data_IF_836638652871
#
_entry.id   IF_836638652871
#
_cell.length_a   1.000
_cell.length_b   1.000
_cell.length_c   1.000
_cell.angle_alpha   90.00
_cell.angle_beta   90.00
_cell.angle_gamma   90.00
#
_symmetry.space_group_name_H-M   'P 1'
#
loop_
_entity.id
_entity.type
_entity.pdbx_description
1 polymer ?
#
# COMPACT_ATOMS: atom_id res chain seq x y z
N UNK A 1 21.50 0.19 -10.16
CA UNK A 1 20.96 -1.04 -10.71
C UNK A 1 19.60 -0.94 -11.41
N UNK A 2 20.17 -2.23 -12.34
CA UNK A 2 18.72 -2.31 -13.25
C UNK A 2 17.94 -3.18 -12.04
N UNK A 3 16.62 -2.19 -12.17
CA UNK A 3 15.43 -2.92 -11.09
C UNK A 3 14.14 -3.13 -11.95
N UNK A 4 13.90 -4.59 -12.24
CA UNK A 4 12.61 -4.96 -13.11
C UNK A 4 11.61 -5.23 -11.44
N UNK A 5 10.06 -4.22 -11.82
CA UNK A 5 9.72 -3.95 -11.13
C UNK A 5 8.44 -4.59 -11.72
N UNK A 6 7.22 -5.57 -10.76
CA UNK A 6 6.51 -6.42 -11.69
C UNK A 6 4.97 -5.81 -10.58
N UNK A 7 4.34 -4.42 -11.67
CA UNK A 7 2.70 -4.42 -10.87
C UNK A 7 2.15 -5.28 -10.99
N UNK A 8 0.71 -4.77 -10.14
CA UNK A 8 -0.41 -5.91 -10.10
C UNK A 8 -1.42 -4.93 -11.42
N UNK A 9 -1.81 -5.87 -12.49
CA UNK A 9 -2.63 -5.71 -13.28
C UNK A 9 -4.13 -4.74 -13.65
N UNK A 10 -5.05 -4.90 -12.40
CA UNK A 10 -5.90 -4.48 -12.27
C UNK A 10 -6.15 -3.26 -12.40
N UNK A 11 -5.42 -2.30 -11.99
CA UNK A 11 -5.46 -0.68 -12.31
C UNK A 11 -4.22 -0.07 -12.78
N UNK A 12 -4.56 0.46 -13.49
CA UNK A 12 -2.98 1.49 -13.93
C UNK A 12 -2.08 2.17 -12.89
N UNK A 13 -0.86 1.58 -12.78
CA UNK A 13 0.12 2.63 -12.09
C UNK A 13 0.15 3.89 -12.56
N UNK A 14 -0.81 5.09 -12.57
CA UNK A 14 -1.06 6.36 -12.50
C UNK A 14 -2.50 7.24 -11.71
N UNK A 15 -1.69 8.34 -11.64
CA UNK A 15 -3.23 9.36 -11.22
C UNK A 15 -4.34 9.13 -11.82
N UNK A 16 -5.55 9.45 -11.31
CA UNK A 16 -5.45 9.26 -10.01
C UNK A 16 -5.71 7.59 -9.62
N UNK A 17 -5.00 7.35 -8.84
CA UNK A 17 -4.84 5.67 -8.23
C UNK A 17 -5.91 5.53 -7.79
N UNK A 18 -6.58 4.08 -8.02
CA UNK A 18 -7.21 3.45 -7.31
C UNK A 18 -6.83 2.91 -5.89
N UNK A 19 -5.96 2.95 -5.51
CA UNK A 19 -5.76 2.54 -4.31
C UNK A 19 -4.18 2.73 -3.53
N UNK A 20 -3.93 2.33 -2.71
CA UNK A 20 -2.86 2.10 -1.81
C UNK A 20 -1.17 1.45 -2.55
N UNK A 21 -2.09 0.48 -3.13
CA UNK A 21 -0.78 -0.22 -4.22
C UNK A 21 0.28 0.31 -5.06
N UNK A 22 -1.09 0.75 -5.87
CA UNK A 22 -1.28 1.85 -7.10
C UNK A 22 0.09 2.88 -6.73
N UNK A 23 -0.52 3.75 -5.69
CA UNK A 23 0.31 4.57 -5.26
C UNK A 23 1.42 4.04 -4.70
N UNK A 24 2.16 3.01 -3.91
CA UNK A 24 3.12 2.65 -3.35
C UNK A 24 4.14 2.36 -4.76
N UNK A 25 3.65 1.20 -5.51
CA UNK A 25 4.09 0.72 -6.59
C UNK A 25 4.68 2.46 -7.58
N UNK A 26 4.21 2.90 -7.85
CA UNK A 26 3.60 4.50 -8.74
C UNK A 26 5.62 5.15 -7.67
N UNK A 27 5.40 5.52 -6.46
CA UNK A 27 6.27 5.97 -5.64
C UNK A 27 7.33 5.05 -5.60
N UNK A 28 7.47 3.80 -5.57
CA UNK A 28 8.67 3.08 -5.61
C UNK A 28 9.00 3.04 -6.79
N UNK A 29 8.54 3.45 -8.13
CA UNK A 29 9.61 3.52 -9.33
C UNK A 29 10.09 5.04 -9.77
N UNK A 30 9.25 6.00 -9.04
CA UNK A 30 9.36 7.11 -9.12
C UNK A 30 10.47 7.83 -8.82
N UNK A 31 10.98 6.76 -7.40
CA UNK A 31 12.09 7.27 -6.45
C UNK A 31 13.30 6.73 -6.99
N UNK A 32 12.85 5.30 -6.78
CA UNK A 32 14.62 4.41 -7.26
C UNK A 32 14.93 4.91 -8.55
N UNK A 33 14.52 5.52 -9.75
CA UNK A 33 14.75 6.84 -11.07
C UNK A 33 15.14 8.23 -10.47
N UNK A 34 15.16 8.76 -9.19
CA UNK A 34 15.16 9.69 -8.56
C UNK A 34 16.88 9.51 -8.17
N UNK A 35 16.86 8.59 -7.32
CA UNK A 35 17.86 7.88 -6.43
C UNK A 35 19.30 7.60 -8.09
N UNK A 36 18.86 7.58 -8.56
CA UNK A 36 19.77 6.97 -10.18
C UNK A 36 19.52 5.40 -10.67
N UNK A 37 18.33 4.97 -10.55
CA UNK A 37 18.72 3.54 -10.44
C UNK A 37 17.56 3.20 -11.93
N UNK A 38 18.42 2.60 -12.79
CA UNK A 38 17.38 2.19 -13.91
C UNK A 38 16.50 1.01 -13.92
N UNK A 39 15.37 1.78 -13.49
CA UNK A 39 13.93 0.85 -13.57
C UNK A 39 13.50 0.59 -14.19
N UNK A 40 12.66 -0.77 -14.64
CA UNK A 40 11.65 -1.00 -15.68
C UNK A 40 10.54 -1.58 -14.97
N UNK A 41 9.06 -0.72 -15.08
CA UNK A 41 7.86 -1.15 -14.58
C UNK A 41 7.33 -1.94 -15.47
N UNK A 42 6.67 -3.26 -15.37
CA UNK A 42 6.39 -4.10 -15.77
C UNK A 42 5.12 -3.81 -15.44
N UNK A 43 3.54 -3.68 -16.68
CA UNK A 43 2.00 -3.15 -16.01
C UNK A 43 1.43 -3.29 -16.79
N UNK A 44 0.04 -2.51 -17.05
CA UNK A 44 -0.71 -2.22 -17.69
C UNK A 44 -0.69 -1.32 -18.45
N UNK A 45 -0.64 -0.81 -19.97
CA UNK A 45 -0.58 0.01 -20.78
C UNK A 45 -1.01 1.39 -20.27
N UNK A 46 -1.93 1.59 -19.88
CA UNK A 46 -2.12 2.83 -19.41
C UNK A 46 -1.28 3.51 -18.32
N UNK A 47 -0.52 2.68 -17.46
CA UNK A 47 0.42 3.25 -16.59
C UNK A 47 1.30 4.49 -16.52
N UNK A 48 1.92 5.40 -15.83
CA UNK A 48 2.98 6.07 -16.34
C UNK A 48 4.30 5.91 -16.73
N UNK A 49 4.39 6.39 -17.94
CA UNK A 49 5.46 6.16 -19.17
C UNK A 49 6.57 6.49 -18.45
N UNK A 50 6.99 7.81 -17.53
CA UNK A 50 7.85 7.95 -17.19
C UNK A 50 8.55 7.37 -16.23
N UNK A 51 8.44 6.19 -15.88
CA UNK A 51 8.48 5.19 -14.94
C UNK A 51 9.58 4.23 -15.28
N UNK A 52 9.42 4.58 -16.85
CA UNK A 52 10.02 2.99 -17.49
C UNK A 52 9.13 2.01 -17.47
N UNK A 53 7.92 2.47 -18.00
CA UNK A 53 7.34 1.19 -18.79
C UNK A 53 7.24 0.29 -19.39
N UNK A 54 7.53 -0.53 -19.24
CA UNK A 54 7.29 -1.76 -20.41
C UNK A 54 6.01 -2.23 -20.25
N UNK A 55 4.59 -2.32 -20.96
CA UNK A 55 3.74 -2.57 -21.44
C UNK A 55 3.36 -4.26 -21.44
N UNK A 56 2.99 -5.01 -20.20
CA UNK A 56 2.52 -6.63 -20.47
C UNK A 56 1.74 -6.83 -20.48
N UNK A 57 0.14 -5.81 -20.43
CA UNK A 57 -0.82 -6.47 -20.85
C UNK A 57 -1.83 -5.43 -21.29
N UNK A 58 -2.25 -5.36 -22.65
CA UNK A 58 -3.41 -4.74 -23.25
C UNK A 58 -4.51 -4.95 -22.85
N UNK A 59 -5.69 -4.01 -22.39
CA UNK A 59 -6.76 -4.71 -22.31
C UNK A 59 -7.51 -4.96 -23.12
N UNK A 60 -7.39 -5.16 -24.81
CA UNK A 60 -7.76 -5.51 -25.55
C UNK A 60 -7.14 -7.28 -26.23
N UNK A 61 -6.48 -8.16 -25.23
CA UNK A 61 -5.88 -9.14 -25.93
C UNK A 61 -6.11 -9.97 -25.09
N UNK A 62 -6.96 -10.83 -25.27
CA UNK A 62 -6.89 -12.36 -25.43
C UNK A 62 -7.32 -12.72 -26.52
N UNK A 63 -7.07 -13.07 -27.87
CA UNK A 63 -6.87 -13.98 -28.68
C UNK A 63 -8.24 -14.94 -28.87
N UNK A 64 -9.63 -14.71 -28.69
CA UNK A 64 -10.86 -15.27 -28.69
C UNK A 64 -11.03 -16.63 -28.81
N UNK A 65 -9.80 -16.97 -29.12
CA UNK A 65 -9.85 -19.01 -29.44
C UNK A 65 -9.59 -19.24 -27.82
N UNK A 66 -10.12 -20.34 -27.83
CA UNK A 66 -10.26 -21.04 -26.46
C UNK A 66 -11.07 -20.62 -25.23
N UNK A 67 -11.26 -19.10 -24.90
CA UNK A 67 -12.23 -18.71 -23.96
C UNK A 67 -13.40 -19.21 -23.60
N UNK A 68 -14.18 -20.28 -24.23
CA UNK A 68 -14.88 -20.95 -24.05
C UNK A 68 -15.28 -21.60 -22.77
N UNK A 69 -14.10 -21.87 -22.12
CA UNK A 69 -14.00 -22.93 -20.65
C UNK A 69 -13.10 -21.47 -19.89
N UNK A 70 -13.27 -20.22 -19.97
CA UNK A 70 -12.78 -19.32 -18.94
C UNK A 70 -13.96 -18.47 -18.43
N UNK A 71 -14.29 -19.07 -17.16
CA UNK A 71 -15.20 -18.37 -16.24
C UNK A 71 -14.87 -17.33 -15.80
N UNK A 72 -13.51 -16.69 -16.11
CA UNK A 72 -12.91 -15.20 -15.52
C UNK A 72 -12.07 -15.43 -16.64
N UNK A 73 -12.31 -14.46 -17.68
CA UNK A 73 -11.82 -13.88 -18.86
C UNK A 73 -10.85 -12.84 -18.29
N UNK A 74 -10.86 -12.45 -17.66
CA UNK A 74 -9.84 -11.37 -16.72
C UNK A 74 -8.70 -11.60 -16.06
N UNK A 75 -9.32 -12.80 -15.07
CA UNK A 75 -7.93 -13.58 -14.55
C UNK A 75 -7.20 -14.31 -15.38
N UNK A 76 -7.59 -14.85 -16.87
CA UNK A 76 -6.71 -15.35 -17.64
C UNK A 76 -5.78 -14.54 -18.41
N UNK A 77 -6.34 -13.07 -18.98
CA UNK A 77 -5.74 -12.11 -19.00
C UNK A 77 -4.15 -11.78 -18.35
N UNK A 78 -4.10 -11.58 -17.12
CA UNK A 78 -3.41 -11.31 -15.93
C UNK A 78 -2.48 -12.18 -16.17
N UNK A 79 -2.75 -13.92 -16.33
CA UNK A 79 -2.52 -14.90 -15.99
C UNK A 79 -1.31 -15.06 -17.36
N UNK A 80 -2.03 -15.22 -18.31
CA UNK A 80 -1.13 -15.14 -19.78
C UNK A 80 0.01 -14.14 -19.61
N UNK A 81 -0.60 -12.48 -19.34
CA UNK A 81 0.05 -11.87 -19.13
C UNK A 81 1.86 -12.07 -17.82
N UNK A 82 1.61 -12.38 -17.12
CA UNK A 82 2.63 -13.00 -16.10
C UNK A 82 3.16 -13.82 -16.20
N UNK A 83 2.38 -14.81 -17.06
CA UNK A 83 3.41 -16.09 -17.93
C UNK A 83 4.34 -15.73 -18.88
N UNK A 84 3.93 -15.07 -19.69
CA UNK A 84 4.64 -14.57 -20.81
C UNK A 84 5.50 -13.77 -20.08
N UNK A 85 5.52 -12.25 -18.82
CA UNK A 85 6.66 -12.20 -18.90
C UNK A 85 7.35 -12.76 -17.82
N UNK A 86 7.18 -13.65 -17.00
CA UNK A 86 7.82 -14.55 -16.16
C UNK A 86 8.89 -15.30 -17.50
N UNK A 87 8.01 -16.00 -18.09
CA UNK A 87 8.43 -16.60 -19.17
C UNK A 87 9.98 -15.79 -20.33
N UNK A 88 10.05 -14.54 -20.18
CA UNK A 88 11.00 -13.58 -21.08
C UNK A 88 11.89 -13.06 -19.95
N UNK A 89 12.11 -12.60 -18.38
CA UNK A 89 12.43 -12.55 -17.26
C UNK A 89 13.77 -13.92 -17.45
N UNK A 90 13.53 -15.36 -16.99
CA UNK A 90 14.55 -15.70 -17.47
C UNK A 90 15.37 -16.08 -18.06
N UNK A 91 15.41 -14.73 -19.03
CA UNK A 91 16.36 -14.65 -20.09
C UNK A 91 17.04 -13.07 -20.42
N UNK A 92 16.42 -12.15 -18.98
CA UNK A 92 16.41 -11.41 -19.23
C UNK A 92 17.97 -11.04 -17.82
N UNK A 93 18.50 -9.78 -17.86
CA UNK A 93 19.31 -9.35 -16.62
C UNK A 93 19.13 -8.02 -16.07
N UNK A 94 18.63 -8.26 -14.82
CA UNK A 94 18.43 -7.41 -14.18
C UNK A 94 18.60 -7.84 -12.99
N UNK A 95 19.65 -6.91 -11.60
CA UNK A 95 20.12 -7.16 -10.98
C UNK A 95 19.35 -7.63 -9.80
N UNK A 96 17.69 -7.39 -9.53
CA UNK A 96 16.88 -7.85 -8.75
C UNK A 96 15.28 -7.73 -9.63
N UNK A 97 14.64 -8.16 -9.23
CA UNK A 97 12.95 -8.46 -9.36
C UNK A 97 12.40 -8.03 -8.12
N UNK A 98 11.26 -6.66 -8.23
CA UNK A 98 10.52 -6.22 -7.00
C UNK A 98 9.21 -6.93 -7.60
N UNK A 99 8.23 -7.58 -6.73
CA UNK A 99 7.03 -8.21 -7.30
C UNK A 99 6.13 -7.20 -6.49
N UNK A 100 5.32 -7.04 -6.93
CA UNK A 100 3.89 -6.01 -6.25
C UNK A 100 2.43 -6.75 -6.76
N UNK A 101 2.43 -8.04 -8.19
CA UNK A 101 1.90 -8.39 -8.97
C UNK A 101 0.35 -8.42 -8.10
N UNK A 102 0.53 -9.07 -6.73
CA UNK A 102 -0.83 -10.00 -5.91
C UNK A 102 -1.33 -11.02 -7.23
N UNK A 103 -0.32 -11.54 -7.62
CA UNK A 103 -0.67 -13.05 -8.13
C UNK A 103 0.61 -14.26 -8.21
N UNK A 104 -0.10 -15.24 -8.32
CA UNK A 104 0.69 -16.76 -7.96
C UNK A 104 2.10 -16.71 -8.41
N UNK A 105 1.83 -16.45 -10.38
CA UNK A 105 2.66 -17.21 -10.98
C UNK A 105 4.22 -16.37 -10.84
N UNK A 106 4.32 -14.85 -10.99
CA UNK A 106 5.46 -14.61 -10.28
C UNK A 106 6.37 -15.38 -9.25
N UNK A 107 5.76 -15.36 -7.68
CA UNK A 107 6.24 -15.63 -6.41
C UNK A 107 6.30 -17.56 -6.93
N UNK A 108 5.81 -18.47 -7.63
CA UNK A 108 5.94 -19.82 -7.80
C UNK A 108 6.81 -19.66 -9.20
N UNK A 109 7.13 -18.85 -9.86
CA UNK A 109 8.23 -19.14 -10.91
C UNK A 109 9.23 -18.37 -10.28
N UNK A 110 9.57 -17.58 -9.05
CA UNK A 110 10.48 -16.84 -8.89
C UNK A 110 12.04 -18.09 -8.76
N UNK A 111 12.26 -18.98 -8.72
CA UNK A 111 13.31 -19.84 -8.38
C UNK A 111 13.93 -20.50 -10.25
N UNK A 112 13.00 -20.10 -11.34
CA UNK A 112 13.94 -20.00 -12.89
C UNK A 112 14.29 -19.13 -13.04
N UNK A 113 14.16 -17.63 -12.29
CA UNK A 113 14.95 -16.46 -12.64
C UNK A 113 16.38 -16.89 -12.18
N UNK A 114 17.41 -15.78 -12.85
CA UNK A 114 18.82 -15.66 -12.66
C UNK A 114 19.09 -14.79 -11.86
N UNK A 115 18.28 -13.69 -11.37
CA UNK A 115 18.62 -13.05 -10.36
C UNK A 115 17.33 -13.32 -9.35
N UNK A 116 17.40 -12.96 -7.30
CA UNK A 116 16.62 -12.45 -6.69
C UNK A 116 15.87 -11.67 -6.91
N UNK A 117 14.57 -12.54 -6.05
CA UNK A 117 13.05 -11.55 -6.55
C UNK A 117 12.55 -11.13 -4.96
N UNK A 118 12.25 -9.83 -4.56
CA UNK A 118 11.68 -9.61 -3.21
C UNK A 118 10.11 -9.93 -3.59
N UNK A 119 9.33 -10.18 -2.87
CA UNK A 119 7.98 -9.91 -3.13
C UNK A 119 7.35 -9.20 -1.50
N UNK A 120 6.32 -7.89 -2.26
CA UNK A 120 5.81 -7.17 -0.94
C UNK A 120 4.21 -7.42 -0.50
N UNK A 121 4.13 -7.37 0.35
CA UNK A 121 2.92 -8.20 0.93
C UNK A 121 1.68 -7.19 1.23
N UNK A 122 1.14 -6.72 0.53
CA UNK A 122 0.12 -5.23 0.15
C UNK A 122 -1.58 -5.86 0.98
N UNK A 123 -1.61 -6.67 0.95
CA UNK A 123 -2.67 -7.72 1.44
C UNK A 123 -2.72 -9.05 2.35
N UNK A 124 -3.94 -9.01 3.31
CA UNK A 124 -3.80 -10.32 3.50
C UNK A 124 -3.93 -11.51 3.09
N UNK A 125 -3.70 -12.88 3.67
CA UNK A 125 -3.66 -14.13 2.45
C UNK A 125 -4.46 -14.05 1.68
N UNK A 126 -5.34 -14.73 0.56
CA UNK A 126 -5.93 -15.42 -0.29
C UNK A 126 -5.45 -16.49 -1.08
N UNK A 127 -6.08 -17.32 -1.55
CA UNK A 127 -5.85 -18.67 -1.94
C UNK A 127 -5.47 -18.50 -2.80
N UNK A 128 -4.96 -17.81 -4.36
CA UNK A 128 -4.02 -17.87 -5.06
C UNK A 128 -2.77 -17.54 -4.17
N UNK A 129 -2.54 -16.19 -4.32
CA UNK A 129 -1.33 -16.13 -3.55
C UNK A 129 -0.96 -16.44 -2.36
N UNK A 130 -1.43 -16.92 -1.43
CA UNK A 130 -1.24 -17.97 -1.10
C UNK A 130 -0.45 -19.36 -1.13
N UNK A 131 -1.06 -20.09 -2.04
CA UNK A 131 -0.67 -21.42 -2.89
C UNK A 131 0.64 -20.74 -3.78
N UNK A 132 0.62 -19.77 -4.04
CA UNK A 132 1.83 -19.69 -4.85
C UNK A 132 3.02 -19.10 -4.31
N UNK A 133 3.14 -18.54 -2.88
CA UNK A 133 4.50 -18.21 -1.81
C UNK A 133 4.66 -19.25 -0.86
N UNK A 134 3.53 -20.47 -0.43
CA UNK A 134 3.20 -21.60 -0.30
C UNK A 134 4.27 -22.87 -1.00
N UNK A 135 4.36 -22.47 -2.16
CA UNK A 135 4.94 -23.21 -3.17
C UNK A 135 7.01 -22.46 -3.56
N UNK A 136 6.66 -21.62 -3.08
CA UNK A 136 7.58 -20.69 -3.27
C UNK A 136 9.20 -21.09 -2.89
N UNK A 137 10.01 -22.42 -3.39
CA UNK A 137 11.58 -22.44 -2.75
C UNK A 137 12.38 -21.86 -3.39
N UNK A 138 12.41 -20.76 -3.99
CA UNK A 138 13.29 -20.17 -4.89
C UNK A 138 14.23 -19.40 -3.17
N UNK A 139 16.07 -20.08 -3.09
CA UNK A 139 16.42 -19.84 -2.26
C UNK A 139 16.78 -18.27 -2.40
N UNK A 140 16.46 -17.78 -3.18
CA UNK A 140 17.04 -16.01 -3.34
C UNK A 140 15.49 -15.30 -3.28
N UNK A 141 14.52 -15.79 -3.27
CA UNK A 141 13.45 -15.00 -2.64
C UNK A 141 13.11 -14.38 -1.68
N UNK A 142 12.66 -13.21 -1.61
CA UNK A 142 12.58 -12.71 -0.15
C UNK A 142 10.92 -11.92 -0.49
N UNK A 143 10.05 -12.04 1.16
CA UNK A 143 9.15 -12.00 1.22
C UNK A 143 9.09 -10.44 2.27
N UNK A 144 8.45 -9.53 2.00
CA UNK A 144 8.30 -8.18 2.81
C UNK A 144 6.82 -7.91 3.08
N UNK A 145 6.55 -7.83 4.44
CA UNK A 145 5.00 -7.11 4.71
C UNK A 145 5.29 -5.70 4.76
N UNK A 146 4.11 -5.22 4.68
CA UNK A 146 4.13 -3.34 5.20
C UNK A 146 4.09 -2.74 6.01
N UNK A 147 3.50 -4.16 6.76
CA UNK A 147 3.35 -3.94 8.50
C UNK A 147 3.82 -5.31 9.59
N UNK A 148 3.75 -4.90 10.74
CA UNK A 148 4.09 -6.08 11.84
C UNK A 148 2.79 -6.73 11.54
N UNK A 149 1.49 -6.26 11.81
CA UNK A 149 0.21 -6.79 11.21
C UNK A 149 0.19 -7.52 9.57
N UNK A 150 0.81 -6.87 9.00
CA UNK A 150 0.99 -7.71 7.52
C UNK A 150 2.05 -9.12 7.69
N UNK A 151 2.96 -9.16 8.89
CA UNK A 151 3.95 -10.20 9.00
C UNK A 151 2.80 -11.52 9.46
N UNK A 152 2.36 -11.24 10.86
CA UNK A 152 1.21 -11.58 11.66
C UNK A 152 0.24 -12.57 10.78
N UNK A 153 -0.22 -11.51 10.10
CA UNK A 153 -1.40 -12.67 9.06
C UNK A 153 -0.78 -13.30 8.09
N UNK A 154 -0.03 -13.01 7.76
CA UNK A 154 1.01 -14.05 7.02
C UNK A 154 1.79 -15.24 7.54
N UNK A 155 2.01 -15.13 8.80
CA UNK A 155 2.60 -16.19 9.40
C UNK A 155 2.17 -17.64 9.53
N UNK A 156 0.89 -17.84 9.48
CA UNK A 156 0.79 -18.81 8.79
C UNK A 156 1.03 -19.89 7.63
N UNK A 157 1.04 -18.57 6.62
CA UNK A 157 2.02 -19.62 5.43
C UNK A 157 2.86 -19.87 5.16
N UNK A 158 3.77 -18.67 5.68
CA UNK A 158 5.46 -18.51 5.25
C UNK A 158 5.91 -17.63 6.31
N UNK A 159 7.01 -17.89 6.74
CA UNK A 159 7.43 -16.60 7.74
C UNK A 159 7.56 -15.63 6.70
N UNK A 160 7.30 -14.15 7.17
CA UNK A 160 7.96 -12.88 6.09
C UNK A 160 9.63 -12.43 6.58
N UNK A 161 10.69 -12.57 5.78
CA UNK A 161 11.99 -12.13 6.04
C UNK A 161 12.62 -10.74 6.49
N UNK A 162 11.30 -9.47 6.30
CA UNK A 162 11.40 -8.25 6.65
C UNK A 162 10.09 -7.77 6.68
N UNK A 163 10.23 -6.49 7.57
CA UNK A 163 8.92 -5.26 7.34
C UNK A 163 9.86 -4.38 7.12
N UNK A 164 9.20 -3.71 5.98
CA UNK A 164 9.38 -2.29 5.62
C UNK A 164 7.97 -1.92 5.30
N UNK A 165 7.92 -0.86 6.12
CA UNK A 165 6.71 0.38 6.31
C UNK A 165 6.55 1.59 5.06
N UNK A 166 5.20 1.12 4.70
CA UNK A 166 4.94 2.39 3.26
C UNK A 166 5.55 3.48 3.58
N UNK A 167 5.84 4.67 2.41
CA UNK A 167 6.21 5.92 2.41
C UNK A 167 4.94 6.30 1.58
N UNK A 168 4.73 7.50 2.14
CA UNK A 168 4.23 8.62 1.41
C UNK A 168 5.28 10.38 0.80
N UNK A 169 4.80 10.76 -0.21
CA UNK A 169 5.42 11.45 -0.81
C UNK A 169 5.08 13.34 0.88
N UNK A 170 6.11 13.02 1.57
CA UNK A 170 5.82 14.32 2.61
C UNK A 170 5.52 15.90 2.01
N UNK A 171 6.68 16.38 0.76
CA UNK A 171 6.29 17.37 0.00
C UNK A 171 4.97 17.90 -0.56
N UNK A 172 4.35 16.35 -0.49
CA UNK A 172 2.62 16.71 -1.50
C UNK A 172 2.01 17.23 -0.03
N UNK A 173 1.79 16.86 1.33
CA UNK A 173 1.26 17.25 2.13
C UNK A 173 1.84 18.18 3.42
N UNK A 174 1.74 19.31 2.79
CA UNK A 174 2.35 20.37 3.99
C UNK A 174 2.30 20.45 5.57
N UNK A 175 3.24 20.18 6.15
CA UNK A 175 2.90 20.94 7.57
C UNK A 175 2.23 22.11 7.86
N UNK A 176 1.00 22.17 8.48
CA UNK A 176 -0.34 22.98 9.31
C UNK A 176 0.47 23.27 10.36
N UNK A 177 1.14 24.27 11.18
CA UNK A 177 1.00 24.79 12.48
C UNK A 177 -0.06 24.77 13.62
N UNK A 178 -1.53 24.98 12.98
CA UNK A 178 -2.67 25.16 13.39
C UNK A 178 -3.63 24.94 12.47
N UNK A 179 -4.62 24.30 13.39
CA UNK A 179 -6.02 24.21 12.56
C UNK A 179 -7.27 25.50 12.35
N UNK A 180 -8.22 25.30 11.44
CA UNK A 180 -8.81 26.35 11.57
C UNK A 180 -9.92 26.55 13.32
N UNK A 181 -10.15 27.69 13.24
CA UNK A 181 -11.28 28.16 14.53
C UNK A 181 -12.94 28.59 14.44
N UNK A 182 -13.87 28.81 14.34
CA UNK A 182 -13.56 27.05 15.37
C UNK A 182 -12.81 25.87 14.52
N UNK A 183 -12.59 24.86 15.40
CA UNK A 183 -12.37 23.01 15.01
C UNK A 183 -13.05 22.57 14.25
N UNK A 184 -12.52 21.53 13.41
CA UNK A 184 -13.50 20.40 12.99
C UNK A 184 -12.53 19.25 12.49
N UNK A 185 -13.37 18.28 12.92
CA UNK A 185 -12.82 17.01 12.32
C UNK A 185 -12.88 16.59 10.78
N UNK A 186 -11.83 15.94 10.55
CA UNK A 186 -12.09 15.74 9.02
C UNK A 186 -12.33 14.18 9.02
N UNK A 187 -12.82 13.25 8.12
CA UNK A 187 -13.25 11.82 7.71
C UNK A 187 -12.37 11.68 6.05
N UNK A 188 -11.92 10.89 5.65
CA UNK A 188 -12.01 10.98 3.96
C UNK A 188 -11.61 9.23 3.44
N UNK A 189 -11.65 9.09 2.09
CA UNK A 189 -11.63 8.18 1.79
C UNK A 189 -12.88 7.52 0.76
N UNK A 190 -13.26 6.92 0.17
CA UNK A 190 -14.22 6.14 -0.55
C UNK A 190 -15.51 5.69 0.25
N UNK A 191 -16.30 6.17 0.25
CA UNK A 191 -17.59 6.22 0.91
C UNK A 191 -18.17 5.18 0.28
N UNK A 192 -17.51 3.79 1.13
CA UNK A 192 -17.97 2.39 1.29
C UNK A 192 -18.35 1.68 2.92
N UNK A 193 -18.64 0.73 3.00
CA UNK A 193 -19.01 -0.18 4.25
C UNK A 193 -18.35 -0.31 4.96
N UNK A 194 -16.85 -1.11 3.97
CA UNK A 194 -15.53 -1.27 4.55
C UNK A 194 -14.34 0.01 5.76
N UNK A 195 -14.89 1.41 4.87
CA UNK A 195 -14.36 2.67 5.28
C UNK A 195 -15.29 3.38 6.59
N UNK A 196 -16.50 2.42 7.26
CA UNK A 196 -17.06 3.05 8.05
C UNK A 196 -17.22 4.25 8.45
N UNK A 197 -17.84 5.21 7.52
CA UNK A 197 -17.90 6.38 7.73
C UNK A 197 -18.63 6.91 8.76
N UNK A 198 -20.06 5.99 8.41
CA UNK A 198 -21.02 5.90 9.82
C UNK A 198 -20.93 6.13 11.09
N UNK A 199 -19.73 5.24 11.71
CA UNK A 199 -19.18 5.40 12.61
C UNK A 199 -18.21 6.45 13.02
N UNK A 200 -17.72 7.24 12.17
CA UNK A 200 -17.23 8.56 12.37
C UNK A 200 -17.76 9.80 12.74
N UNK A 201 -19.30 9.49 12.01
CA UNK A 201 -20.27 10.43 11.81
C UNK A 201 -20.87 10.02 13.42
N UNK A 202 -21.25 9.37 13.70
CA UNK A 202 -21.81 8.95 15.26
C UNK A 202 -20.91 8.89 16.21
N UNK A 203 -19.59 8.84 15.95
CA UNK A 203 -18.74 9.09 17.74
C UNK A 203 -18.14 11.08 17.25
N UNK A 204 -18.70 11.45 16.12
CA UNK A 204 -18.46 12.90 16.10
C UNK A 204 -19.45 13.67 16.87
N UNK A 205 -20.75 13.23 16.75
CA UNK A 205 -21.57 13.52 17.10
C UNK A 205 -21.73 13.27 18.60
N UNK A 206 -21.42 11.83 19.03
CA UNK A 206 -21.11 12.28 20.50
C UNK A 206 -19.76 13.36 21.21
N UNK A 207 -19.34 13.33 20.54
CA UNK A 207 -17.81 14.31 20.73
C UNK A 207 -18.45 15.60 20.66
N UNK A 208 -19.61 15.88 19.93
CA UNK A 208 -20.43 17.40 19.54
C UNK A 208 -19.41 18.38 19.05
N UNK A 209 -18.42 17.62 17.83
CA UNK A 209 -17.27 18.60 17.04
C UNK A 209 -18.05 18.40 15.55
N UNK A 210 -17.98 19.45 14.51
CA UNK A 210 -18.34 19.06 13.76
C UNK A 210 -17.70 18.57 12.71
N UNK A 211 -17.73 17.51 11.97
CA UNK A 211 -17.40 16.61 10.96
C UNK A 211 -17.41 17.26 9.45
N UNK A 212 -16.21 17.13 8.62
CA UNK A 212 -16.65 16.94 7.17
C UNK A 212 -15.72 15.94 6.54
N UNK A 213 -16.42 15.78 5.63
CA UNK A 213 -15.78 14.50 5.10
C UNK A 213 -15.80 14.30 3.56
N UNK A 214 -14.91 13.76 3.07
CA UNK A 214 -14.58 14.11 1.43
C UNK A 214 -13.76 12.71 0.58
N UNK A 215 -14.37 12.40 -0.48
CA UNK A 215 -14.60 10.75 -1.40
C UNK A 215 -15.26 10.62 -2.16
N UNK A 216 -15.02 10.05 -3.37
CA UNK A 216 -15.85 9.24 -3.70
C UNK A 216 -16.91 8.47 -3.59
N UNK A 217 -18.28 8.73 -3.75
CA UNK A 217 -19.64 7.60 -3.33
C UNK A 217 -19.35 6.43 -4.73
N UNK A 218 -19.05 5.31 -3.73
CA UNK A 218 -18.78 4.19 -4.96
C UNK A 218 -20.03 3.38 -4.34
N UNK A 219 -20.87 3.19 -3.12
CA UNK A 219 -22.17 2.53 -2.85
C UNK A 219 -22.70 3.49 -2.54
N UNK A 220 -24.14 3.25 -3.30
CA UNK A 220 -25.36 4.38 -2.87
C UNK A 220 -25.99 3.82 -2.33
N UNK A 221 -26.21 2.17 -2.01
CA UNK A 221 -27.16 2.01 -0.87
C UNK A 221 -26.58 2.37 0.38
N UNK A 222 -25.26 2.18 0.74
CA UNK A 222 -24.47 2.50 1.89
C UNK A 222 -24.69 3.87 2.65
N UNK A 223 -24.69 4.90 1.05
CA UNK A 223 -25.02 6.20 1.55
C UNK A 223 -26.40 6.57 1.85
N UNK A 224 -27.52 5.98 1.43
CA UNK A 224 -28.33 6.32 1.73
C UNK A 224 -29.29 5.64 2.58
N UNK A 225 -28.65 3.95 3.27
CA UNK A 225 -29.20 3.68 4.39
C UNK A 225 -28.47 4.10 5.48
N UNK A 226 -26.77 4.36 5.37
CA UNK A 226 -25.93 4.47 6.60
C UNK A 226 -25.47 5.84 6.81
N UNK A 227 -25.63 7.05 5.85
CA UNK A 227 -24.55 7.81 5.49
C UNK A 227 -26.02 9.19 6.06
N UNK A 228 -26.68 9.38 4.36
CA UNK A 228 -27.65 10.64 4.87
C UNK A 228 -28.73 10.00 6.14
N UNK A 229 -29.05 9.40 6.80
CA UNK A 229 -29.60 9.46 8.14
C UNK A 229 -29.09 10.41 9.25
N UNK A 230 -27.41 10.28 9.25
CA UNK A 230 -27.02 10.31 10.12
C UNK A 230 -26.22 12.08 9.77
N UNK A 231 -26.69 12.80 8.77
CA UNK A 231 -25.94 14.07 8.64
C UNK A 231 -27.03 15.00 9.61
N UNK A 232 -26.36 16.21 10.04
CA UNK A 232 -27.15 16.96 10.48
C UNK A 232 -26.52 18.92 10.36
N UNK A 233 -26.72 19.61 10.22
CA UNK A 233 -26.03 21.31 10.45
C UNK A 233 -24.60 20.90 11.01
N UNK A 234 -24.28 19.68 11.42
CA UNK A 234 -22.49 19.69 11.95
C UNK A 234 -21.91 18.78 10.98
N UNK A 235 -22.79 18.46 9.72
CA UNK A 235 -21.93 17.56 8.91
C UNK A 235 -22.00 17.93 7.32
N UNK A 236 -20.70 18.11 6.76
CA UNK A 236 -19.86 18.80 5.38
C UNK A 236 -18.90 17.31 5.00
N UNK A 237 -20.13 17.62 3.41
CA UNK A 237 -19.52 16.59 2.68
C UNK A 237 -19.24 17.57 1.41
N UNK A 238 -17.52 16.98 1.28
CA UNK A 238 -16.59 18.04 0.23
C UNK A 238 -16.63 17.86 -0.48
N UNK A 239 -17.57 16.79 -0.75
CA UNK A 239 -17.15 15.74 -2.71
C UNK A 239 -16.23 15.10 -2.79
N UNK A 240 -15.34 14.39 -4.47
CA UNK A 240 -14.59 14.19 -4.12
C UNK A 240 -13.33 15.12 -4.23
N UNK A 241 -12.66 15.65 -3.56
CA UNK A 241 -11.20 16.59 -4.09
C UNK A 241 -10.33 15.99 -4.38
N UNK A 242 -9.59 16.78 -5.29
CA UNK A 242 -7.81 16.78 -5.52
C UNK A 242 -6.95 16.54 -4.51
N UNK A 243 -5.96 16.29 -4.93
CA UNK A 243 -4.75 15.99 -3.91
C UNK A 243 -4.44 16.89 -2.71
N UNK A 244 -4.56 18.30 -3.85
CA UNK A 244 -4.25 19.75 -3.18
C UNK A 244 -5.19 20.02 -2.22
N UNK A 245 -6.41 20.37 -2.81
CA UNK A 245 -7.83 20.69 -1.84
C UNK A 245 -7.94 19.62 -0.76
N UNK A 246 -7.63 18.32 -1.28
CA UNK A 246 -7.37 17.40 0.23
C UNK A 246 -6.51 17.47 1.37
N UNK A 247 -5.34 17.39 0.83
CA UNK A 247 -4.21 18.14 2.01
C UNK A 247 -4.58 19.13 2.79
N UNK A 248 -4.75 20.23 1.57
CA UNK A 248 -5.26 21.61 2.49
C UNK A 248 -6.80 21.50 3.85
N UNK A 249 -7.58 20.37 3.12
CA UNK A 249 -8.55 19.87 4.40
C UNK A 249 -8.09 19.62 5.66
N UNK A 250 -7.38 18.18 5.47
CA UNK A 250 -6.56 17.33 6.28
C UNK A 250 -5.72 18.73 7.23
N UNK A 251 -4.81 19.46 6.64
CA UNK A 251 -4.50 20.20 7.56
C UNK A 251 -4.78 21.49 8.22
N UNK A 252 -6.25 21.84 7.46
CA UNK A 252 -7.17 22.79 8.75
C UNK A 252 -7.71 21.81 9.49
N UNK A 253 -7.75 20.51 9.76
CA UNK A 253 -8.71 19.87 10.57
C UNK A 253 -8.06 19.28 11.69
N UNK A 254 -8.67 19.39 13.24
CA UNK A 254 -8.35 19.49 14.32
C UNK A 254 -7.74 18.16 14.72
N UNK A 255 -8.53 17.35 14.23
CA UNK A 255 -7.88 16.19 14.27
C UNK A 255 -8.84 14.77 13.32
N UNK A 256 -8.07 14.08 12.62
CA UNK A 256 -8.60 13.12 11.47
C UNK A 256 -9.31 12.02 12.52
N UNK A 257 -9.92 11.24 12.10
CA UNK A 257 -10.90 10.17 12.41
C UNK A 257 -10.94 9.29 10.86
N UNK A 258 -10.15 8.18 11.74
CA UNK A 258 -10.40 7.18 11.15
C UNK A 258 -10.84 5.83 11.71
N UNK A 259 -11.85 5.08 11.09
CA UNK A 259 -12.92 4.32 10.77
C UNK A 259 -12.48 2.96 10.08
N UNK A 260 -11.69 2.16 10.01
CA UNK A 260 -11.51 0.96 9.20
C UNK A 260 -12.44 -0.25 9.70
N UNK A 261 -13.10 -0.66 8.78
CA UNK A 261 -14.13 -2.25 9.23
C UNK A 261 -12.86 -3.50 9.00
N UNK A 262 -11.86 -3.32 8.39
CA UNK A 262 -10.86 -4.38 7.96
C UNK A 262 -9.55 -4.33 8.84
N UNK A 263 -8.90 -4.71 8.78
CA UNK A 263 -7.37 -5.13 9.13
C UNK A 263 -6.65 -4.37 8.22
N UNK A 264 -6.64 -2.99 8.74
CA UNK A 264 -5.76 -2.09 7.68
C UNK A 264 -4.28 -2.34 7.10
N UNK A 265 -3.97 -2.71 6.53
CA UNK A 265 -2.21 -3.53 5.76
C UNK A 265 -1.49 -2.49 6.34
N UNK A 266 -1.73 -1.37 6.31
CA UNK A 266 -0.71 -0.08 6.88
C UNK A 266 -1.74 1.24 7.18
N UNK A 267 -2.22 1.64 6.48
CA UNK A 267 -2.82 3.17 6.87
C UNK A 267 -2.33 4.13 6.31
N UNK A 268 -2.02 3.62 5.13
CA UNK A 268 -1.51 5.63 4.07
C UNK A 268 -2.86 6.77 4.38
N UNK A 269 -3.67 7.04 4.87
CA UNK A 269 -4.19 7.80 5.06
C UNK A 269 -3.65 8.51 6.68
N UNK A 270 -3.47 7.68 7.50
CA UNK A 270 -3.17 7.99 8.87
C UNK A 270 -1.65 8.50 8.30
N UNK A 271 -0.75 8.06 7.85
CA UNK A 271 0.78 8.51 7.50
C UNK A 271 0.28 10.26 6.97
N UNK A 272 -0.45 10.51 5.79
CA UNK A 272 -1.15 11.60 5.45
C UNK A 272 -1.68 12.47 6.15
N UNK A 273 -2.25 11.94 6.78
CA UNK A 273 -2.91 13.06 8.53
C UNK A 273 -1.78 13.79 9.13
N UNK A 274 -0.93 12.68 9.56
CA UNK A 274 0.58 12.80 10.02
C UNK A 274 1.15 14.20 9.75
N UNK A 275 1.51 13.98 8.18
CA UNK A 275 2.57 14.92 7.65
C UNK A 275 2.02 16.19 7.31
N UNK A 276 0.70 16.10 7.72
CA UNK A 276 0.02 18.13 7.77
C UNK A 276 0.36 18.05 9.13
N UNK A 277 0.57 17.64 9.54
CA UNK A 277 0.50 17.78 11.32
C UNK A 277 -0.87 17.28 11.87
N UNK A 278 -1.42 17.02 11.56
CA UNK A 278 -2.73 16.75 12.46
C UNK A 278 -3.29 15.53 12.65
N UNK A 279 -3.37 15.58 14.31
CA UNK A 279 -3.45 14.26 14.81
C UNK A 279 -4.74 13.41 14.64
N UNK A 280 -4.26 12.16 14.87
CA UNK A 280 -5.58 10.89 14.36
C UNK A 280 -6.22 10.38 15.72
N UNK A 281 -7.60 10.22 15.32
CA UNK A 281 -8.49 9.51 16.65
C UNK A 281 -8.66 8.08 15.56
N UNK A 282 -8.28 6.84 15.83
CA UNK A 282 -8.72 5.35 14.90
C UNK A 282 -8.89 4.52 15.86
N UNK A 283 -9.91 3.60 15.19
CA UNK A 283 -9.60 2.24 15.59
C UNK A 283 -8.32 1.35 15.73
N UNK A 284 -7.95 0.69 17.00
CA UNK A 284 -7.06 0.01 16.99
C UNK A 284 -6.94 -1.39 16.04
N UNK A 285 -6.54 -1.12 14.85
CA UNK A 285 -7.13 -1.96 14.21
C UNK A 285 -5.80 -2.22 12.92
N UNK A 286 -5.80 -3.34 12.71
CA UNK A 286 -4.42 -3.62 11.66
C UNK A 286 -3.20 -3.04 12.28
N UNK A 287 -2.64 -2.46 10.78
CA UNK A 287 -0.92 -1.84 11.08
C UNK A 287 -1.68 -0.39 11.80
N UNK A 288 -2.48 0.09 11.68
CA UNK A 288 -2.39 1.47 12.14
C UNK A 288 -2.33 1.95 13.91
N UNK A 289 -2.00 0.91 14.91
CA UNK A 289 -1.85 1.02 15.72
C UNK A 289 0.13 0.81 16.00
N UNK A 290 0.34 0.53 14.73
CA UNK A 290 1.78 0.86 14.94
C UNK A 290 2.39 1.90 14.02
N UNK A 291 1.65 2.60 13.47
CA UNK A 291 1.99 3.99 12.88
C UNK A 291 1.79 5.35 13.99
N UNK A 292 1.11 5.14 14.82
CA UNK A 292 0.83 5.81 15.88
C UNK A 292 1.03 5.78 17.16
N UNK A 293 1.50 6.98 18.24
CA UNK A 293 1.69 6.95 19.36
C UNK A 293 1.42 8.04 20.04
N UNK A 294 0.78 7.46 21.19
CA UNK A 294 0.36 8.38 22.10
C UNK A 294 0.44 10.00 22.28
N UNK A 295 1.71 10.62 21.46
CA UNK A 295 1.62 12.41 20.91
C UNK A 295 1.21 12.82 20.01
N UNK A 296 0.28 11.77 18.70
CA UNK A 296 0.22 11.80 17.33
C UNK A 296 -0.99 11.00 16.92
N UNK A 297 -1.84 10.55 18.14
CA UNK A 297 -2.83 9.90 18.16
C UNK A 297 -3.44 9.51 19.02
N UNK A 298 -4.87 8.82 19.24
CA UNK A 298 -5.39 8.14 20.13
C UNK A 298 -6.09 6.97 19.73
N UNK A 299 -6.05 5.61 20.24
CA UNK A 299 -6.49 4.43 19.57
C UNK A 299 -8.04 4.18 20.26
N UNK A 300 -8.89 3.82 19.68
CA UNK A 300 -10.35 3.37 20.35
C UNK A 300 -10.42 1.69 20.62
N UNK A 301 -10.92 1.29 20.70
CA UNK A 301 -11.46 -0.51 20.50
C UNK A 301 -12.28 -0.31 19.28
N UNK A 302 -11.78 -1.26 18.20
CA UNK A 302 -12.50 -1.30 17.05
C UNK A 302 -14.41 -1.75 16.90
N UNK A 303 -14.87 -0.80 16.16
CA UNK A 303 -16.07 -0.85 16.37
C UNK A 303 -16.76 -0.04 17.48
N UNK A 304 -16.55 0.26 18.39
CA UNK A 304 -16.50 1.14 19.60
C UNK A 304 -16.78 2.98 19.36
N UNK A 305 -18.45 2.82 19.42
CA UNK A 305 -18.32 4.42 18.76
C UNK A 305 -17.87 5.34 19.48
N UNK A 306 -18.29 4.99 21.32
CA UNK A 306 -18.34 6.01 22.55
C UNK A 306 -16.91 5.77 22.92
N UNK A 307 -16.10 4.67 22.68
CA UNK A 307 -14.70 4.84 22.92
C UNK A 307 -13.84 5.68 21.98
N UNK A 308 -14.38 5.80 20.58
CA UNK A 308 -14.22 6.71 19.49
C UNK A 308 -14.10 8.11 19.95
N UNK A 309 -15.62 8.33 20.33
CA UNK A 309 -15.97 9.84 20.33
C UNK A 309 -15.25 10.15 21.98
N UNK A 310 -14.40 9.20 22.78
CA UNK A 310 -13.16 9.45 23.81
C UNK A 310 -12.09 9.67 23.41
N UNK A 311 -11.36 8.83 22.40
CA UNK A 311 -10.17 9.39 21.76
C UNK A 311 -10.36 10.47 20.27
N UNK A 312 -11.36 10.58 20.38
CA UNK A 312 -11.36 12.01 19.43
C UNK A 312 -11.21 13.45 20.20
N UNK A 313 -11.83 13.27 21.70
CA UNK A 313 -11.88 14.24 22.74
C UNK A 313 -10.13 14.44 22.89
N UNK A 314 -9.26 13.05 23.03
CA UNK A 314 -8.33 13.18 23.51
C UNK A 314 -6.70 13.94 21.97
N UNK A 315 -7.31 13.39 21.05
CA UNK A 315 -6.64 13.56 19.75
C UNK A 315 -6.31 15.04 19.24
N UNK A 316 -7.56 16.06 19.59
CA UNK A 316 -7.69 16.78 18.96
C UNK A 316 -6.96 18.18 19.73
N UNK A 317 -6.15 17.74 21.16
CA UNK A 317 -5.77 18.53 22.10
C UNK A 317 -3.83 18.10 22.23
N UNK A 318 -3.73 16.74 20.88
CA UNK A 318 -2.17 16.16 20.68
C UNK A 318 -1.47 16.97 19.63
N UNK A 319 -0.50 17.14 19.88
CA UNK A 319 0.82 17.88 19.36
C UNK A 319 1.05 17.62 17.79
N UNK A 320 0.94 18.77 17.28
CA UNK A 320 1.11 18.87 15.11
C UNK A 320 2.04 18.50 15.11
N UNK A 321 3.13 19.59 16.07
CA UNK A 321 4.39 19.06 15.67
C UNK A 321 5.11 17.96 15.55
N UNK A 322 4.50 17.07 16.87
CA UNK A 322 5.05 15.43 16.95
C UNK A 322 4.52 14.82 15.94
N UNK A 323 2.94 14.82 15.33
CA UNK A 323 2.44 14.30 14.39
C UNK A 323 3.35 14.13 13.22
N UNK A 324 4.13 15.68 12.73
CA UNK A 324 5.35 15.74 11.31
C UNK A 324 6.31 14.90 11.74
N UNK A 325 6.66 15.24 12.98
CA UNK A 325 7.81 14.46 13.49
C UNK A 325 7.49 12.79 13.02
N UNK A 326 6.70 12.57 13.68
CA UNK A 326 5.83 10.82 13.32
C UNK A 326 6.24 10.61 11.84
N UNK A 327 5.47 11.51 11.35
CA UNK A 327 5.56 10.63 9.54
C UNK A 327 7.24 11.11 9.00
N UNK A 328 7.70 12.07 9.08
CA UNK A 328 8.67 12.31 8.86
C UNK A 328 9.32 10.58 9.41
N UNK A 329 9.56 10.63 10.71
CA UNK A 329 10.46 9.55 11.12
C UNK A 329 10.10 7.99 10.76
N UNK A 330 8.81 7.83 10.42
CA UNK A 330 8.50 6.29 10.01
C UNK A 330 7.63 6.26 8.51
N UNK A 331 6.94 7.65 8.29
CA UNK A 331 6.29 6.85 6.71
C UNK A 331 7.00 8.12 5.44
N UNK A 332 8.34 8.58 5.82
CA UNK A 332 8.67 9.32 4.50
C UNK A 332 9.04 8.30 3.44
N UNK A 333 8.69 8.59 2.06
CA UNK A 333 8.86 7.84 1.04
C UNK A 333 10.65 7.36 0.48
N UNK A 334 11.32 8.52 1.45
CA UNK A 334 13.22 8.71 0.87
C UNK A 334 13.48 7.38 2.30
N UNK A 335 12.59 7.18 3.10
CA UNK A 335 13.08 6.22 4.55
C UNK A 335 12.94 4.36 3.60
N UNK A 336 11.66 4.63 3.68
CA UNK A 336 10.71 3.05 2.68
C UNK A 336 11.82 3.27 1.92
N UNK A 337 12.14 3.88 0.40
CA UNK A 337 13.18 3.44 -0.35
C UNK A 337 14.76 3.27 -0.06
N UNK A 338 15.23 3.54 1.07
CA UNK A 338 16.52 3.47 1.58
C UNK A 338 16.51 1.95 2.10
N UNK A 339 15.12 1.34 2.90
CA UNK A 339 15.62 0.14 3.25
C UNK A 339 15.08 -0.94 2.05
N UNK A 340 14.56 -0.32 0.81
CA UNK A 340 14.33 -1.47 -0.31
C UNK A 340 15.86 -1.43 -0.94
N UNK A 341 16.46 -0.43 -1.02
CA UNK A 341 17.77 -0.15 -1.45
C UNK A 341 19.21 -0.80 -0.83
N UNK A 342 18.95 -1.25 0.73
CA UNK A 342 19.35 -1.94 1.39
C UNK A 342 19.58 -3.47 1.52
N UNK A 343 18.03 -3.94 1.00
CA UNK A 343 17.54 -5.14 0.87
C UNK A 343 17.74 -5.73 -0.50
N UNK A 344 17.49 -4.67 -1.32
CA UNK A 344 18.22 -5.26 -3.00
C UNK A 344 19.33 -5.74 -2.61
N UNK A 345 20.58 -4.89 -2.45
CA UNK A 345 22.19 -4.55 -1.92
C UNK A 345 22.47 -6.06 -0.96
N UNK A 346 21.54 -6.61 -0.23
CA UNK A 346 22.16 -8.24 0.55
C UNK A 346 21.51 -9.16 -0.82
N UNK A 347 20.60 -9.08 -1.27
CA UNK A 347 20.26 -10.00 -2.05
C UNK A 347 20.62 -10.03 -3.51
N UNK A 348 20.95 -9.30 -3.59
CA UNK A 348 22.23 -8.82 -4.56
C UNK A 348 23.74 -10.04 -4.02
N UNK A 349 24.17 -9.70 -3.44
CA UNK A 349 25.27 -10.27 -2.64
C UNK A 349 25.37 -11.65 -2.21
N UNK A 350 24.08 -12.13 -1.66
CA UNK A 350 24.00 -13.58 -1.30
C UNK A 350 23.49 -14.30 -2.69
N UNK A 351 22.70 -13.89 -3.67
CA UNK A 351 22.72 -14.76 -5.06
C UNK A 351 24.42 -14.95 -5.45
N UNK A 352 25.13 -13.75 -5.41
CA UNK A 352 26.30 -13.57 -6.23
C UNK A 352 27.35 -14.90 -5.73
N UNK A 353 27.22 -14.98 -4.05
CA UNK A 353 27.87 -15.84 -3.59
C UNK A 353 26.83 -17.36 -3.77
N UNK A 354 26.21 -17.30 -3.62
CA UNK A 354 25.30 -18.39 -3.78
C UNK A 354 25.98 -19.61 -5.46
N UNK A 355 26.22 -18.58 -6.21
CA UNK A 355 26.27 -19.02 -7.60
C UNK A 355 27.79 -19.39 -7.90
N UNK A 356 28.49 -18.44 -7.08
CA UNK A 356 29.93 -18.83 -7.02
C UNK A 356 30.71 -20.31 -6.14
N UNK A 357 29.91 -20.33 -5.10
CA UNK A 357 29.85 -21.92 -4.65
C UNK A 357 29.14 -23.25 -5.25
N UNK A 358 28.13 -22.74 -6.45
CA UNK A 358 27.46 -23.45 -7.03
C UNK A 358 28.58 -24.51 -8.09
N UNK A 359 29.18 -23.20 -8.61
CA UNK A 359 30.13 -23.57 -9.65
C UNK A 359 31.55 -24.10 -9.14
N UNK A 360 32.12 -23.85 -7.73
CA UNK A 360 33.22 -24.65 -6.87
C UNK A 360 32.74 -25.74 -6.71
N UNK A 361 31.72 -26.26 -6.16
CA UNK A 361 31.33 -27.60 -6.07
C UNK A 361 30.98 -28.58 -7.27
N UNK A 362 30.98 -28.32 -8.64
CA UNK A 362 30.57 -28.34 -9.91
C UNK A 362 32.00 -29.07 -10.58
N UNK A 363 33.22 -27.75 -10.37
CA UNK A 363 34.32 -28.10 -10.41
C UNK A 363 35.03 -29.31 -9.61
N UNK A 364 35.12 -29.14 -8.74
CA UNK A 364 35.41 -30.27 -7.56
C UNK A 364 34.49 -31.64 -7.83
N UNK A 365 34.14 -31.56 -8.61
CA UNK A 365 32.70 -32.89 -9.02
C UNK A 365 33.56 -33.59 -10.54
N UNK A 366 33.91 -32.16 -10.76
CA UNK A 366 34.53 -32.66 -12.54
C UNK A 366 36.09 -33.09 -12.98
N UNK A 367 36.83 -32.96 -11.27
CA UNK A 367 38.32 -33.00 -11.23
C UNK A 367 38.31 -34.21 -10.26
N UNK A 368 37.00 -34.71 -9.49
CA UNK A 368 37.65 -35.97 -9.09
C UNK A 368 36.67 -37.50 -9.99
#
# INVERSE_FOLDING_TARGET
MRIGVIAHLKYPIAEPFAGGLEMHTHLLCRQLRLNGHDVTLFAATLSDPELGLEAICDQTEIAKVGTAEAGDIAFFRDHHAYLSLMSRLRRSSFDVIHNNSLHYLPVSMAETLPMPMVTTLHTPPFCWLESGIREASAPFARFVGVSEAMREQWSPVRPIDQVILNGIDLDRFPWQARHDEPGHLIWYGRIVPEKGLHLALDAAALAGIPLRFAGPILDQAYLDAEIAPRLTHKTTYLGHLDHEALSKEIGQAAAFVCTPRWDEPYGLVVAEALACGTPVAAFARGAIPEILTPDCGALARPDDVQDLACAIARAVGLSRSACRARAEAACDVRRMIAAYERLYGEMIQAAAAGQMQANDALEDRLIA
#
